data_IF_327856862109
#
_entry.id   IF_327856862109
#
_cell.length_a   1.000
_cell.length_b   1.000
_cell.length_c   1.000
_cell.angle_alpha   90.00
_cell.angle_beta   90.00
_cell.angle_gamma   90.00
#
_symmetry.space_group_name_H-M   'P 1'
#
loop_
_entity.id
_entity.type
_entity.pdbx_description
1 polymer ?
#
# COMPACT_ATOMS: atom_id res chain seq x y z
N UNK A 1 6.68 2.58 -18.66
CA UNK A 1 5.73 2.23 -17.58
C UNK A 1 4.64 3.45 -17.37
N UNK A 2 3.42 3.17 -17.01
CA UNK A 2 2.24 3.40 -17.59
C UNK A 2 1.98 4.93 -17.06
N UNK A 3 1.45 5.74 -17.80
CA UNK A 3 0.84 7.38 -17.87
C UNK A 3 -0.27 7.83 -17.79
N UNK A 4 -0.59 8.91 -17.22
CA UNK A 4 -2.67 9.50 -17.50
C UNK A 4 -2.96 9.32 -19.26
N UNK A 5 -3.97 8.56 -19.30
CA UNK A 5 -4.42 8.40 -20.93
C UNK A 5 -5.15 9.73 -21.63
N UNK A 6 -5.49 10.64 -20.26
CA UNK A 6 -6.52 11.68 -20.68
C UNK A 6 -5.29 13.17 -19.56
N UNK A 7 -4.56 13.56 -20.14
CA UNK A 7 -3.65 14.26 -19.44
C UNK A 7 -4.73 15.33 -18.55
N UNK A 8 -5.67 16.15 -19.24
CA UNK A 8 -6.92 16.92 -18.75
C UNK A 8 -7.18 16.39 -17.34
N UNK A 9 -7.61 15.24 -16.92
CA UNK A 9 -8.41 14.53 -15.82
C UNK A 9 -7.26 14.42 -14.76
N UNK A 10 -7.64 14.72 -13.79
CA UNK A 10 -6.76 14.58 -12.35
C UNK A 10 -6.31 12.62 -12.35
N UNK A 11 -5.51 12.57 -11.73
CA UNK A 11 -4.85 11.26 -11.65
C UNK A 11 -4.68 10.58 -10.62
N UNK A 12 -5.56 9.81 -10.02
CA UNK A 12 -4.75 8.58 -9.07
C UNK A 12 -3.96 7.74 -9.11
N UNK A 13 -2.48 7.83 -8.47
CA UNK A 13 -1.32 7.24 -8.73
C UNK A 13 -1.15 6.47 -7.64
N UNK A 14 -1.03 5.28 -7.79
CA UNK A 14 -0.63 4.15 -7.15
C UNK A 14 0.46 3.56 -7.17
N UNK A 15 0.90 3.62 -5.92
CA UNK A 15 2.82 3.45 -5.64
C UNK A 15 2.69 2.46 -4.43
N UNK A 16 3.75 1.87 -4.39
CA UNK A 16 3.89 0.23 -3.57
C UNK A 16 4.90 -0.67 -4.49
N UNK A 17 4.43 -2.04 -3.71
CA UNK A 17 5.34 -3.10 -3.93
C UNK A 17 4.51 -4.24 -5.30
N UNK A 18 4.75 -5.17 -4.90
CA UNK A 18 4.13 -6.43 -5.81
C UNK A 18 2.52 -6.43 -5.09
N UNK A 19 2.23 -6.64 -3.84
CA UNK A 19 1.02 -6.38 -3.62
C UNK A 19 0.05 -5.40 -4.44
N UNK A 20 0.74 -4.89 -4.45
CA UNK A 20 -0.35 -3.56 -5.26
C UNK A 20 0.02 -3.32 -6.50
N UNK A 21 1.00 -3.95 -7.24
CA UNK A 21 1.07 -4.21 -8.30
C UNK A 21 1.91 -5.36 -8.72
N UNK A 22 2.12 -6.88 -9.35
CA UNK A 22 2.86 -7.80 -9.46
C UNK A 22 4.14 -7.11 -10.92
N UNK A 23 5.22 -7.95 -10.30
CA UNK A 23 6.37 -7.71 -11.34
C UNK A 23 5.87 -7.14 -13.00
N UNK A 24 4.77 -7.93 -13.10
CA UNK A 24 5.01 -7.55 -14.65
C UNK A 24 3.47 -6.85 -15.27
N UNK A 25 2.95 -6.68 -13.69
CA UNK A 25 1.81 -6.12 -13.84
C UNK A 25 0.31 -6.53 -14.48
N UNK A 26 0.40 -7.43 -15.08
CA UNK A 26 -0.93 -8.42 -15.71
C UNK A 26 -1.20 -9.81 -14.83
N UNK A 27 -0.59 -9.92 -13.90
CA UNK A 27 -0.75 -11.07 -13.10
C UNK A 27 0.23 -12.57 -13.67
N UNK A 28 0.80 -12.06 -14.57
CA UNK A 28 2.49 -13.06 -14.79
C UNK A 28 2.68 -14.22 -13.06
N UNK A 29 2.72 -15.09 -13.77
CA UNK A 29 2.45 -16.26 -12.96
C UNK A 29 1.62 -16.53 -12.11
N UNK A 30 0.06 -16.41 -12.27
CA UNK A 30 -1.44 -16.06 -11.83
C UNK A 30 -0.89 -14.72 -10.56
N UNK A 31 -0.04 -14.56 -10.19
CA UNK A 31 -0.35 -13.43 -9.24
C UNK A 31 -0.87 -12.14 -9.65
N UNK A 32 -1.37 -11.49 -8.65
CA UNK A 32 -1.98 -9.98 -9.13
C UNK A 32 -2.10 -9.22 -7.76
N UNK A 33 -1.58 -7.55 -8.21
CA UNK A 33 -1.95 -7.04 -7.26
C UNK A 33 -3.12 -6.13 -7.02
N UNK A 34 -3.43 -5.43 -5.77
CA UNK A 34 -4.88 -4.84 -5.67
C UNK A 34 -4.82 -4.04 -6.82
N UNK A 35 -4.17 -3.23 -7.35
CA UNK A 35 -4.11 -1.96 -7.68
C UNK A 35 -4.95 -2.25 -9.39
N UNK A 36 -4.49 -3.21 -10.10
CA UNK A 36 -5.11 -3.84 -10.98
C UNK A 36 -6.75 -3.88 -11.24
N UNK A 37 -6.48 -4.51 -10.34
CA UNK A 37 -8.62 -4.77 -9.95
C UNK A 37 -9.32 -3.03 -9.77
N UNK A 38 -8.41 -2.23 -9.10
CA UNK A 38 -8.66 -1.51 -8.35
C UNK A 38 -9.76 -0.65 -9.68
N UNK A 39 -8.52 -0.17 -10.92
CA UNK A 39 -9.11 0.58 -11.98
C UNK A 39 -10.83 0.64 -12.40
N UNK A 40 -11.43 -0.61 -12.22
CA UNK A 40 -12.86 -0.86 -12.72
C UNK A 40 -13.42 -0.19 -11.21
N UNK A 41 -12.82 0.45 -10.51
CA UNK A 41 -14.14 1.15 -9.73
C UNK A 41 -14.27 2.57 -9.51
N UNK A 42 -13.27 3.17 -10.51
CA UNK A 42 -13.30 4.34 -10.97
C UNK A 42 -13.92 4.68 -12.23
N UNK A 43 -14.59 6.04 -12.64
CA UNK A 43 -14.74 6.66 -13.78
C UNK A 43 -13.73 6.88 -14.53
N UNK A 44 -13.60 6.18 -15.61
CA UNK A 44 -12.71 6.40 -16.66
C UNK A 44 -12.52 7.91 -17.05
N UNK A 45 -14.12 8.13 -17.38
CA UNK A 45 -14.48 9.65 -18.11
C UNK A 45 -13.95 11.07 -16.92
N UNK A 46 -13.45 10.87 -15.53
CA UNK A 46 -13.34 11.51 -14.74
C UNK A 46 -12.26 11.91 -13.54
N UNK A 47 -11.35 10.38 -14.14
CA UNK A 47 -10.09 11.01 -13.45
C UNK A 47 -9.21 9.22 -13.98
N UNK A 48 -8.12 9.69 -14.26
CA UNK A 48 -7.09 8.55 -14.73
C UNK A 48 -6.47 7.57 -12.99
N UNK A 49 -6.83 6.62 -13.29
CA UNK A 49 -5.95 5.51 -12.67
C UNK A 49 -4.77 5.11 -12.76
N UNK A 50 -3.70 4.89 -12.38
CA UNK A 50 -2.28 5.09 -13.24
C UNK A 50 -1.75 4.20 -11.76
N UNK A 51 -1.93 3.13 -12.47
CA UNK A 51 -0.54 2.08 -11.19
C UNK A 51 0.95 1.98 -11.52
N UNK A 52 1.60 2.71 -10.77
CA UNK A 52 2.88 3.03 -10.96
C UNK A 52 3.95 2.02 -9.62
N UNK A 53 3.09 0.96 -8.83
CA UNK A 53 4.01 0.30 -8.33
C UNK A 53 4.68 -0.91 -9.12
N UNK A 54 5.86 -1.37 -8.80
CA UNK A 54 6.81 -2.16 -8.64
C UNK A 54 6.86 -3.41 -8.12
N UNK A 55 7.06 -4.81 -8.05
CA UNK A 55 7.52 -5.78 -7.55
C UNK A 55 8.70 -5.82 -6.90
N UNK A 56 8.64 -6.39 -5.44
CA UNK A 56 9.86 -6.42 -4.97
C UNK A 56 10.72 -5.16 -4.33
N UNK A 57 9.92 -4.11 -5.04
CA UNK A 57 10.42 -2.74 -4.36
C UNK A 57 9.78 -2.68 -2.88
N UNK A 58 10.50 -2.13 -2.30
CA UNK A 58 10.25 -1.49 -0.67
C UNK A 58 10.23 0.45 -0.82
N UNK A 59 9.44 0.95 0.15
CA UNK A 59 9.28 2.64 0.43
C UNK A 59 11.42 2.75 -0.23
N UNK A 60 12.60 2.82 0.19
CA UNK A 60 13.68 2.97 0.27
C UNK A 60 13.69 2.62 -1.02
N UNK A 61 14.11 1.59 -1.93
CA UNK A 61 14.24 1.66 -3.27
C UNK A 61 13.55 1.78 -4.34
N UNK A 62 12.18 1.74 -4.08
CA UNK A 62 10.83 2.88 -4.85
C UNK A 62 11.60 4.39 -4.82
N UNK A 63 12.43 5.01 -4.07
CA UNK A 63 13.19 6.29 -4.06
C UNK A 63 14.58 6.36 -4.63
N UNK A 64 15.35 5.67 -4.28
CA UNK A 64 16.28 5.13 -4.40
C UNK A 64 16.91 5.12 -6.27
N UNK A 65 15.68 3.99 -6.23
CA UNK A 65 16.12 3.80 -7.93
C UNK A 65 15.22 4.31 -9.02
N UNK A 66 14.96 5.44 -8.57
CA UNK A 66 14.10 6.91 -9.48
C UNK A 66 12.74 6.78 -10.12
N UNK A 67 11.92 5.66 -9.21
CA UNK A 67 10.60 4.93 -9.62
C UNK A 67 9.57 6.63 -9.11
N UNK A 68 10.29 7.15 -7.90
CA UNK A 68 9.41 7.96 -7.35
C UNK A 68 9.44 9.65 -8.25
N UNK A 69 10.93 9.53 -8.63
CA UNK A 69 10.84 10.46 -9.34
C UNK A 69 9.85 10.71 -10.97
N UNK A 70 10.02 9.30 -11.50
CA UNK A 70 8.84 9.96 -12.48
C UNK A 70 7.84 9.56 -12.05
N UNK A 71 7.18 9.41 -11.08
CA UNK A 71 5.85 9.77 -10.44
C UNK A 71 5.32 11.47 -10.43
N UNK A 72 6.52 11.75 -9.94
CA UNK A 72 6.75 13.14 -8.70
C UNK A 72 6.49 14.20 -10.29
N UNK A 73 7.23 13.75 -11.26
CA UNK A 73 7.49 14.31 -12.66
C UNK A 73 6.01 14.62 -13.45
N UNK A 74 5.39 13.21 -13.34
CA UNK A 74 3.81 13.69 -13.81
C UNK A 74 3.23 14.20 -12.60
N UNK A 75 3.13 14.38 -11.57
CA UNK A 75 1.61 14.98 -10.59
C UNK A 75 1.65 16.46 -11.03
N UNK A 76 0.26 16.95 -11.24
CA UNK A 76 -0.05 18.17 -11.33
C UNK A 76 -1.21 18.83 -9.86
N UNK A 77 -1.61 19.84 -9.95
CA UNK A 77 -2.50 20.24 -8.89
C UNK A 77 -4.07 19.15 -8.96
N UNK A 78 -4.74 18.92 -8.02
CA UNK A 78 -5.70 17.99 -8.11
C UNK A 78 -5.56 16.36 -8.37
N UNK A 79 -4.18 16.22 -8.52
CA UNK A 79 -4.04 14.78 -8.61
C UNK A 79 -3.55 14.12 -6.96
N UNK A 80 -3.92 12.65 -6.90
CA UNK A 80 -3.95 11.79 -6.00
C UNK A 80 -2.49 11.21 -6.04
N UNK A 81 -1.85 10.73 -4.79
CA UNK A 81 -1.02 9.65 -4.69
C UNK A 81 -1.06 8.88 -3.74
N UNK A 82 -1.84 7.57 -4.17
CA UNK A 82 -2.45 6.45 -2.65
C UNK A 82 -1.10 5.27 -2.60
N UNK A 83 -0.67 5.31 -1.31
CA UNK A 83 1.05 4.64 -0.82
C UNK A 83 0.58 3.79 0.02
N UNK A 84 1.38 2.46 -0.92
CA UNK A 84 1.37 1.06 0.38
C UNK A 84 2.94 0.79 0.22
N UNK A 85 3.40 0.52 1.32
CA UNK A 85 4.79 -0.73 1.33
C UNK A 85 4.61 -1.02 2.80
N UNK A 86 5.72 -1.95 3.14
CA UNK A 86 5.78 -2.73 4.21
C UNK A 86 6.46 -4.37 3.98
N UNK A 87 6.01 -4.71 2.66
CA UNK A 87 6.00 -5.85 2.43
C UNK A 87 7.73 -6.47 2.36
N UNK A 88 8.53 -5.69 1.58
CA UNK A 88 9.75 -5.38 1.96
C UNK A 88 11.09 -4.74 2.20
N UNK A 89 10.24 -3.65 3.57
CA UNK A 89 11.03 -2.71 3.99
C UNK A 89 11.70 -3.76 5.09
N UNK A 90 11.04 -4.75 5.27
CA UNK A 90 11.72 -5.64 6.22
C UNK A 90 12.88 -6.50 5.95
N UNK A 91 13.45 -6.33 4.87
CA UNK A 91 14.34 -6.73 3.93
C UNK A 91 15.51 -6.65 5.00
N UNK A 92 16.87 -7.31 4.32
CA UNK A 92 18.20 -6.85 4.78
C UNK A 92 18.59 -5.37 3.91
N UNK A 93 19.18 -4.62 4.69
CA UNK A 93 19.19 -3.49 4.71
C UNK A 93 20.68 -3.26 3.38
N UNK A 94 21.41 -3.93 3.70
CA UNK A 94 22.40 -4.51 3.10
C UNK A 94 22.96 -5.92 2.63
N UNK A 95 22.53 -6.35 1.87
CA UNK A 95 22.88 -7.67 1.09
C UNK A 95 23.21 -7.57 -0.30
N UNK A 96 23.96 -8.73 -0.91
CA UNK A 96 24.66 -8.61 -2.31
C UNK A 96 23.08 -9.18 -3.15
N UNK A 97 21.87 -9.20 -2.49
CA UNK A 97 20.90 -9.63 -3.68
C UNK A 97 19.95 -8.81 -3.94
N UNK A 98 19.28 -8.34 -2.97
CA UNK A 98 18.50 -7.45 -2.87
C UNK A 98 18.17 -5.87 -2.12
N UNK A 99 19.18 -5.88 -1.34
CA UNK A 99 19.10 -4.54 0.07
C UNK A 99 18.36 -3.69 -0.32
N UNK A 100 17.34 -3.66 0.11
CA UNK A 100 16.03 -3.24 0.30
C UNK A 100 15.64 -2.90 1.30
N UNK A 101 16.02 -2.96 2.17
CA UNK A 101 15.59 -3.40 3.72
C UNK A 101 15.21 -1.34 4.20
N UNK A 102 14.89 -0.94 5.19
CA UNK A 102 14.83 0.35 5.79
C UNK A 102 15.01 0.23 7.29
N UNK A 103 15.41 0.95 7.90
CA UNK A 103 15.28 0.74 9.34
C UNK A 103 13.98 1.07 10.09
N UNK A 104 13.93 0.36 10.80
CA UNK A 104 12.65 0.45 11.10
C UNK A 104 12.02 1.70 12.08
N UNK A 105 10.65 1.95 12.13
CA UNK A 105 10.10 2.99 12.86
C UNK A 105 9.91 3.90 11.69
N UNK A 106 9.80 5.32 12.44
CA UNK A 106 9.24 6.47 11.89
C UNK A 106 10.51 7.92 12.55
N UNK A 107 11.06 7.24 12.86
CA UNK A 107 11.83 8.70 13.03
C UNK A 107 12.87 9.34 12.24
N UNK A 108 14.27 9.78 12.61
CA UNK A 108 14.87 10.25 11.70
C UNK A 108 16.41 9.50 11.40
N UNK A 109 16.97 8.58 12.39
CA UNK A 109 17.68 7.97 12.57
C UNK A 109 18.23 7.33 10.73
N UNK A 110 19.26 7.15 10.58
CA UNK A 110 19.91 6.73 9.77
C UNK A 110 21.26 5.56 9.57
N UNK A 111 21.36 4.91 8.81
CA UNK A 111 22.90 4.02 8.76
C UNK A 111 23.53 4.56 7.33
N UNK A 112 24.56 4.38 7.74
CA UNK A 112 25.50 4.99 6.38
C UNK A 112 25.70 3.35 6.18
N UNK A 113 25.69 2.85 4.54
CA UNK A 113 26.19 1.57 3.92
C UNK A 113 26.97 1.81 2.78
N UNK A 114 28.17 0.97 2.55
CA UNK A 114 28.79 0.62 1.17
C UNK A 114 27.66 -0.15 0.41
N UNK A 115 26.81 -0.12 0.27
CA UNK A 115 25.96 -0.96 -0.68
C UNK A 115 26.62 -2.05 -1.53
N UNK A 116 26.35 -2.88 -1.14
CA UNK A 116 27.16 -4.61 -1.50
C UNK A 116 25.90 -5.05 -2.94
N UNK A 117 25.02 -4.24 -3.49
CA UNK A 117 24.22 -4.90 -4.68
C UNK A 117 24.94 -3.25 -5.60
N UNK A 118 24.89 -2.34 -5.65
CA UNK A 118 24.97 -1.07 -6.22
C UNK A 118 26.55 -0.79 -6.75
N UNK A 119 27.47 -1.30 -5.37
CA UNK A 119 28.84 -0.58 -5.19
C UNK A 119 28.79 0.86 -4.93
N UNK A 120 27.41 1.59 -4.34
CA UNK A 120 27.70 3.16 -4.23
C UNK A 120 27.35 3.36 -2.47
N UNK A 121 28.16 4.16 -1.99
CA UNK A 121 28.04 4.88 -0.98
C UNK A 121 26.43 5.39 -0.96
N UNK A 122 25.44 4.66 0.65
CA UNK A 122 24.08 4.78 0.75
C UNK A 122 23.77 5.45 2.10
N UNK A 123 23.32 6.27 2.32
CA UNK A 123 22.53 6.87 3.97
C UNK A 123 21.17 6.11 3.76
N UNK A 124 21.07 4.85 4.55
CA UNK A 124 19.66 4.56 4.41
C UNK A 124 18.65 5.06 5.88
N UNK A 125 17.81 5.64 5.70
CA UNK A 125 16.63 6.20 6.38
C UNK A 125 15.33 4.94 7.18
N UNK A 126 15.12 5.46 8.16
CA UNK A 126 13.52 4.78 8.40
C UNK A 126 12.53 4.47 7.20
N UNK A 127 11.64 3.62 8.09
CA UNK A 127 10.37 3.28 7.00
C UNK A 127 9.52 4.83 6.72
N UNK A 128 9.77 5.77 7.45
CA UNK A 128 8.64 6.80 8.31
C UNK A 128 9.13 7.73 7.56
N UNK A 129 10.68 7.67 7.42
CA UNK A 129 11.32 8.85 6.65
C UNK A 129 11.06 8.47 4.82
N UNK A 130 10.87 7.89 4.52
CA UNK A 130 10.48 7.55 2.77
C UNK A 130 9.08 7.57 2.79
N UNK A 131 8.23 7.59 3.74
CA UNK A 131 6.51 7.57 3.51
C UNK A 131 6.94 9.38 3.83
N UNK A 132 6.93 9.81 4.59
CA UNK A 132 7.18 11.46 4.66
C UNK A 132 8.12 11.97 3.72
N UNK A 133 8.97 11.70 3.32
CA UNK A 133 9.83 12.11 1.71
C UNK A 133 8.51 12.32 0.51
N UNK A 134 7.77 11.18 0.49
CA UNK A 134 6.61 10.98 -0.61
C UNK A 134 4.97 11.91 -0.25
N UNK A 135 5.01 12.54 0.82
CA UNK A 135 4.17 12.73 1.14
C UNK A 135 4.37 14.16 1.07
N UNK A 136 5.48 14.75 1.53
CA UNK A 136 5.64 16.26 1.25
C UNK A 136 6.16 16.87 -0.11
N UNK A 137 6.58 15.37 -1.08
CA UNK A 137 6.92 15.95 -2.55
C UNK A 137 5.34 15.92 -3.14
N UNK A 138 4.69 15.39 -2.59
CA UNK A 138 2.60 14.55 -3.33
C UNK A 138 2.45 16.05 -2.77
N UNK A 139 2.39 16.86 -1.48
CA UNK A 139 1.93 17.88 -1.51
C UNK A 139 2.59 19.39 -2.02
N UNK A 140 3.96 19.37 -2.00
CA UNK A 140 4.20 20.29 -2.86
C UNK A 140 3.91 20.43 -4.50
N UNK A 141 3.42 19.31 -5.12
CA UNK A 141 2.65 19.48 -6.28
C UNK A 141 1.68 20.05 -6.22
N UNK A 142 0.70 19.99 -4.77
CA UNK A 142 -0.60 20.36 -4.63
C UNK A 142 -1.74 19.14 -5.03
N UNK A 143 -0.80 17.86 -5.24
CA UNK A 143 -1.67 16.82 -5.02
C UNK A 143 -1.77 16.07 -3.46
N UNK A 144 -3.39 15.35 -3.59
CA UNK A 144 -3.93 14.98 -2.22
C UNK A 144 -2.84 13.45 -2.30
N UNK A 145 -1.71 13.50 -0.95
CA UNK A 145 -1.73 11.71 -0.37
C UNK A 145 -2.72 10.99 0.09
N UNK A 146 -2.58 9.77 0.12
CA UNK A 146 -3.42 8.82 0.18
C UNK A 146 -2.40 7.51 0.92
N UNK A 147 -2.43 7.59 2.62
CA UNK A 147 -1.14 6.54 3.16
C UNK A 147 -2.36 4.97 3.33
N UNK A 148 -1.48 3.65 3.03
CA UNK A 148 -2.11 2.60 2.96
C UNK A 148 -1.34 1.67 4.15
N UNK A 149 -1.87 1.28 5.14
CA UNK A 149 -1.44 0.43 5.63
C UNK A 149 -1.25 -1.00 4.46
N UNK A 150 0.02 -1.59 4.59
CA UNK A 150 -0.23 -2.88 3.95
C UNK A 150 -1.14 -3.75 4.26
N UNK A 151 -1.22 -4.31 3.22
CA UNK A 151 -2.17 -5.92 3.28
C UNK A 151 -1.95 -7.02 3.84
N UNK A 152 -2.80 -7.91 4.18
CA UNK A 152 -2.33 -9.09 5.48
C UNK A 152 -1.68 -10.18 4.95
N UNK A 153 -0.42 -10.93 5.08
CA UNK A 153 -0.22 -12.08 4.33
C UNK A 153 -1.75 -13.23 4.87
N UNK A 154 -1.05 -14.24 4.07
CA UNK A 154 -1.98 -15.44 5.02
C UNK A 154 -1.05 -16.32 5.44
N UNK A 155 -1.22 -16.03 6.95
CA UNK A 155 -0.76 -16.32 8.50
C UNK A 155 -1.74 -16.19 9.32
N UNK A 156 -2.03 -17.75 9.73
CA UNK A 156 -3.51 -17.94 10.47
C UNK A 156 -2.21 -17.93 12.06
N UNK A 157 -2.70 -17.24 12.77
CA UNK A 157 -2.43 -17.91 14.51
C UNK A 157 -3.89 -17.26 15.43
N UNK A 158 -4.12 -18.39 16.22
CA UNK A 158 -5.38 -18.19 16.80
C UNK A 158 -6.59 -18.44 15.83
N UNK A 159 -6.86 -18.74 14.98
CA UNK A 159 -7.97 -18.65 14.13
C UNK A 159 -8.27 -17.20 13.07
N UNK A 160 -7.08 -16.76 13.66
CA UNK A 160 -7.29 -14.96 13.12
C UNK A 160 -6.07 -15.04 12.09
N UNK A 161 -6.08 -13.71 11.17
CA UNK A 161 -5.25 -13.66 10.05
C UNK A 161 -3.74 -12.53 10.92
N UNK A 162 -2.83 -12.94 11.18
CA UNK A 162 -2.03 -11.89 11.41
C UNK A 162 -2.22 -10.41 11.22
N UNK A 163 -2.37 -9.77 12.19
CA UNK A 163 -1.90 -8.26 11.69
C UNK A 163 -0.61 -7.78 11.93
N UNK A 164 -0.13 -6.91 11.22
CA UNK A 164 1.11 -6.03 11.44
C UNK A 164 0.93 -4.76 11.82
N UNK A 165 0.11 -5.24 13.22
CA UNK A 165 -0.52 -3.65 14.46
C UNK A 165 0.79 -3.42 15.06
N UNK A 166 2.31 -4.36 15.11
CA UNK A 166 3.38 -3.10 16.22
C UNK A 166 4.56 -2.62 14.69
N UNK A 167 4.12 -3.25 13.96
CA UNK A 167 5.54 -2.76 12.62
C UNK A 167 4.49 -1.84 11.80
N UNK A 168 5.15 -2.11 10.26
CA UNK A 168 4.58 -0.97 9.09
C UNK A 168 3.48 -0.71 9.28
N UNK A 169 2.21 -1.79 9.68
CA UNK A 169 0.61 -1.17 9.24
C UNK A 169 0.63 -0.15 10.38
N UNK A 170 1.16 -0.48 11.86
CA UNK A 170 1.46 0.93 12.80
C UNK A 170 2.07 2.03 12.11
N UNK A 171 3.00 2.35 11.69
CA UNK A 171 4.00 3.06 10.97
C UNK A 171 3.18 3.85 10.04
N UNK A 172 2.61 2.86 9.30
CA UNK A 172 1.93 3.62 8.36
C UNK A 172 0.81 4.72 8.86
N UNK A 173 0.15 4.37 9.85
CA UNK A 173 -0.74 4.86 10.65
C UNK A 173 -0.48 5.88 11.24
N UNK A 174 0.83 6.25 12.01
CA UNK A 174 1.65 6.78 13.21
C UNK A 174 2.15 7.84 11.89
N UNK A 175 2.73 7.50 10.59
CA UNK A 175 3.09 8.35 9.58
C UNK A 175 1.84 9.45 9.00
N UNK A 176 0.79 8.91 8.94
CA UNK A 176 -0.51 9.36 8.24
C UNK A 176 -0.78 10.37 8.87
N UNK A 177 -1.03 9.92 10.67
CA UNK A 177 -1.72 11.16 11.77
C UNK A 177 -0.48 12.31 11.96
N UNK A 178 1.13 11.71 11.97
CA UNK A 178 1.66 13.25 12.64
C UNK A 178 1.86 13.96 10.71
N UNK A 179 1.59 13.37 9.77
CA UNK A 179 1.65 14.42 8.49
C UNK A 179 0.04 15.10 8.48
N UNK A 180 -1.29 14.86 8.95
CA UNK A 180 -2.22 15.21 8.83
C UNK A 180 -2.43 14.41 7.55
N UNK A 181 -2.89 13.62 6.74
CA UNK A 181 -3.11 13.01 5.58
C UNK A 181 -3.90 12.02 5.74
N UNK A 182 -5.19 11.52 4.82
CA UNK A 182 -5.89 10.65 4.69
C UNK A 182 -4.66 9.18 5.03
N UNK A 183 -5.39 8.06 5.38
CA UNK A 183 -5.27 6.90 5.82
C UNK A 183 -6.09 5.70 5.47
N UNK A 184 -5.83 4.90 5.20
CA UNK A 184 -7.00 3.52 4.87
C UNK A 184 -6.07 2.33 5.55
N UNK A 185 -6.83 1.94 6.90
CA UNK A 185 -6.38 0.74 7.51
C UNK A 185 -6.41 -0.82 6.59
N UNK A 186 -5.93 -0.92 5.68
CA UNK A 186 -5.91 -1.92 4.66
C UNK A 186 -6.04 -3.38 5.44
N UNK A 187 -4.63 -3.47 6.44
CA UNK A 187 -4.67 -4.38 6.94
C UNK A 187 -5.26 -4.67 7.59
N UNK A 188 -6.30 -4.08 8.53
CA UNK A 188 -7.67 -4.47 9.77
C UNK A 188 -8.48 -5.09 8.90
N UNK A 189 -8.91 -3.99 7.61
CA UNK A 189 -9.71 -4.31 6.99
C UNK A 189 -10.25 -5.35 5.87
N UNK A 190 -9.11 -5.78 5.56
CA UNK A 190 -8.99 -7.19 4.67
C UNK A 190 -8.42 -8.36 5.80
N UNK A 191 -7.91 -7.93 6.74
CA UNK A 191 -7.68 -8.95 7.82
C UNK A 191 -9.15 -9.81 8.67
N UNK A 192 -9.54 -8.47 8.68
CA UNK A 192 -11.04 -9.00 9.29
C UNK A 192 -11.94 -9.50 8.06
N UNK A 193 -11.95 -9.35 6.91
CA UNK A 193 -12.57 -9.95 6.08
C UNK A 193 -12.09 -11.70 5.42
N UNK A 194 -10.42 -11.57 5.68
CA UNK A 194 -10.00 -12.83 5.52
C UNK A 194 -10.56 -13.80 7.12
N UNK A 195 -10.64 -13.61 8.25
CA UNK A 195 -11.27 -14.09 9.39
C UNK A 195 -12.29 -14.52 9.63
N UNK A 196 -13.41 -13.48 8.45
CA UNK A 196 -14.73 -13.62 8.22
C UNK A 196 -14.93 -15.12 7.28
N UNK A 197 -13.92 -15.60 6.47
CA UNK A 197 -14.11 -16.58 5.60
C UNK A 197 -13.43 -17.48 6.15
N UNK A 198 -12.47 -17.33 6.66
CA UNK A 198 -11.65 -18.76 7.30
C UNK A 198 -10.94 -18.93 6.04
N UNK A 199 -10.04 -19.75 6.65
CA UNK A 199 -8.79 -20.36 6.02
C UNK A 199 -8.59 -20.83 4.89
N UNK A 200 -9.85 -22.43 4.51
CA UNK A 200 -10.02 -22.96 3.43
C UNK A 200 -10.97 -21.95 2.24
N UNK A 201 -11.71 -20.90 2.41
CA UNK A 201 -11.82 -19.83 1.25
C UNK A 201 -10.96 -18.79 1.00
N UNK A 202 -9.99 -18.80 1.96
CA UNK A 202 -9.04 -17.70 1.82
C UNK A 202 -7.79 -18.59 0.99
N UNK A 203 -7.45 -19.86 1.42
CA UNK A 203 -6.27 -20.30 0.43
C UNK A 203 -6.14 -20.01 -1.39
N UNK A 204 -7.40 -20.28 -1.98
CA UNK A 204 -7.48 -20.11 -3.71
C UNK A 204 -7.48 -18.70 -3.54
N UNK A 205 -7.08 -17.54 -2.59
CA UNK A 205 -7.17 -16.50 -2.87
C UNK A 205 -5.84 -15.88 -3.29
N UNK A 206 -4.79 -16.76 -3.09
CA UNK A 206 -3.11 -16.08 -2.90
C UNK A 206 -2.39 -17.85 -4.21
N UNK A 207 -1.53 -16.98 -4.85
CA UNK A 207 -1.36 -18.06 -5.69
C UNK A 207 0.17 -18.30 -5.35
N UNK A 208 0.61 -18.07 -4.28
CA UNK A 208 2.32 -18.20 -3.62
C UNK A 208 1.57 -18.56 -2.26
N UNK A 209 2.24 -18.83 -1.68
CA UNK A 209 2.16 -19.36 0.12
C UNK A 209 1.58 -18.52 1.06
N UNK A 210 2.12 -17.32 0.92
CA UNK A 210 1.10 -16.32 1.71
C UNK A 210 0.97 -14.81 1.32
N UNK A 211 1.64 -14.49 0.18
CA UNK A 211 1.84 -13.08 -0.27
C UNK A 211 1.43 -12.68 -1.27
N UNK A 212 1.56 -13.14 -2.05
CA UNK A 212 0.90 -12.93 -3.46
C UNK A 212 -0.30 -13.27 -3.92
N UNK A 213 -1.49 -12.57 -4.05
CA UNK A 213 -2.91 -12.95 -4.70
C UNK A 213 -3.20 -13.56 -5.77
N UNK A 214 -4.28 -14.32 -6.01
CA UNK A 214 -4.71 -14.36 -7.45
C UNK A 214 -5.42 -13.33 -7.94
N UNK A 215 -5.89 -13.32 -9.06
CA UNK A 215 -6.90 -12.18 -8.84
C UNK A 215 -8.12 -11.94 -8.53
N UNK A 216 -8.81 -13.39 -7.99
CA UNK A 216 -10.01 -12.97 -7.16
C UNK A 216 -9.11 -12.41 -5.63
N UNK A 217 -8.13 -12.95 -5.39
CA UNK A 217 -7.75 -12.14 -4.06
C UNK A 217 -7.29 -10.91 -4.11
N UNK A 218 -7.07 -10.31 -5.14
CA UNK A 218 -6.35 -8.76 -5.85
C UNK A 218 -7.77 -8.05 -5.73
N UNK A 219 -8.98 -8.57 -6.65
CA UNK A 219 -9.99 -8.44 -6.57
C UNK A 219 -10.96 -7.86 -4.88
N UNK A 220 -10.76 -9.11 -4.14
CA UNK A 220 -11.04 -8.56 -2.62
C UNK A 220 -10.61 -7.65 -2.44
N UNK A 221 -9.40 -7.54 -2.05
CA UNK A 221 -8.40 -6.29 -1.51
C UNK A 221 -8.59 -4.93 -2.31
N UNK A 222 -8.86 -5.07 -3.42
CA UNK A 222 -9.45 -3.84 -4.12
C UNK A 222 -10.78 -2.71 -3.29
N UNK A 223 -11.42 -3.85 -3.82
CA UNK A 223 -12.64 -3.73 -3.33
C UNK A 223 -13.09 -3.68 -1.16
N UNK A 224 -11.47 -3.91 -0.84
CA UNK A 224 -11.38 -3.34 0.72
C UNK A 224 -10.74 -2.23 0.73
N UNK A 225 -10.42 -1.73 -0.43
CA UNK A 225 -9.41 0.01 -0.74
C UNK A 225 -10.87 0.64 -0.66
N UNK A 226 -11.98 0.38 -1.90
CA UNK A 226 -13.21 1.55 -1.93
C UNK A 226 -13.70 1.21 -0.33
N UNK A 227 -13.87 0.26 0.11
CA UNK A 227 -14.41 -0.25 1.19
C UNK A 227 -13.87 1.07 2.64
N UNK A 228 -12.41 0.81 2.62
CA UNK A 228 -12.01 1.93 3.45
C UNK A 228 -11.66 3.29 3.19
N UNK A 229 -11.59 3.48 1.77
CA UNK A 229 -12.19 5.28 1.47
C UNK A 229 -13.74 6.12 1.28
N UNK A 230 -14.58 4.80 1.35
CA UNK A 230 -16.16 5.11 2.30
C UNK A 230 -16.03 5.26 3.21
N UNK A 231 -14.92 4.58 4.00
CA UNK A 231 -14.93 5.30 5.72
C UNK A 231 -14.34 6.12 6.51
N UNK A 232 -14.08 6.91 5.36
CA UNK A 232 -13.34 8.48 5.60
C UNK A 232 -14.27 9.36 5.61
N UNK A 233 -14.38 10.46 6.72
CA UNK A 233 -14.94 11.60 7.25
C UNK A 233 -14.85 11.94 5.60
N UNK A 234 -14.30 12.66 5.05
CA UNK A 234 -13.96 13.28 4.21
C UNK A 234 -13.13 12.64 2.77
N UNK A 235 -13.57 11.89 1.96
CA UNK A 235 -13.33 11.17 1.06
C UNK A 235 -13.07 12.12 -0.45
N UNK A 236 -11.98 12.56 -0.73
CA UNK A 236 -11.89 13.66 -1.89
C UNK A 236 -12.10 12.93 -3.28
N UNK A 237 -12.14 11.65 -3.32
CA UNK A 237 -12.33 10.50 -4.04
C UNK A 237 -13.51 9.84 -4.48
N UNK A 238 -15.08 10.47 -3.73
CA UNK A 238 -16.46 9.85 -3.65
C UNK A 238 -16.64 10.29 -5.09
N UNK A 239 -16.60 11.21 -5.66
CA UNK A 239 -17.21 11.75 -6.80
C UNK A 239 -16.48 11.75 -7.86
N UNK A 240 -15.31 10.31 -7.92
CA UNK A 240 -14.70 9.25 -8.97
C UNK A 240 -15.08 8.18 -8.97
N UNK A 241 -15.85 7.48 -8.41
CA UNK A 241 -16.53 6.23 -7.76
C UNK A 241 -17.23 5.82 -9.48
N UNK A 242 -17.11 4.35 -9.87
CA UNK A 242 -18.09 3.84 -10.90
C UNK A 242 -19.17 3.52 -10.23
N UNK A 243 -20.26 2.82 -10.87
CA UNK A 243 -21.09 2.07 -10.14
C UNK A 243 -20.42 0.98 -9.85
N UNK A 244 -20.02 0.29 -9.84
CA UNK A 244 -18.94 -1.12 -9.61
C UNK A 244 -18.48 -0.73 -7.95
N UNK A 245 -18.01 0.28 -7.72
CA UNK A 245 -17.74 1.32 -6.12
C UNK A 245 -19.12 0.97 -5.26
N UNK A 246 -20.04 1.87 -6.51
CA UNK A 246 -21.21 1.92 -5.39
C UNK A 246 -22.37 0.76 -4.88
N UNK A 247 -21.78 -0.58 -5.12
CA UNK A 247 -22.03 -1.54 -4.70
C UNK A 247 -21.30 -1.77 -3.34
N UNK A 248 -20.15 -1.62 -3.28
CA UNK A 248 -19.10 -1.90 -1.87
C UNK A 248 -19.44 -1.35 -0.37
N UNK A 249 -20.01 -2.09 0.85
CA UNK A 249 -20.15 -1.18 1.68
C UNK A 249 -19.12 -0.80 2.01
N UNK A 250 -19.21 0.37 2.96
CA UNK A 250 -17.97 1.12 3.79
C UNK A 250 -17.54 0.50 4.56
N UNK A 251 -16.21 0.10 4.80
CA UNK A 251 -15.47 -0.13 6.13
C UNK A 251 -16.29 -0.14 7.33
N UNK A 252 -16.53 -1.06 8.12
CA UNK A 252 -16.64 -0.54 10.08
C UNK A 252 -15.14 -0.48 10.39
N UNK A 253 -14.86 0.32 10.66
CA UNK A 253 -13.51 1.25 11.22
C UNK A 253 -13.36 1.17 12.97
N UNK A 254 -15.04 1.39 13.43
CA UNK A 254 -15.39 1.54 15.01
C UNK A 254 -14.49 0.72 16.09
N UNK A 255 -14.13 -0.77 15.85
CA UNK A 255 -13.13 -1.29 16.95
C UNK A 255 -11.57 -0.85 16.42
N UNK A 256 -11.02 -0.48 17.61
CA UNK A 256 -9.50 -0.09 17.80
C UNK A 256 -8.75 -1.79 17.47
N UNK A 257 -7.73 -1.51 17.17
CA UNK A 257 -6.79 -2.79 17.46
C UNK A 257 -6.89 -3.26 19.41
N UNK A 258 -7.86 -4.34 19.34
CA UNK A 258 -7.44 -4.88 20.58
C UNK A 258 -5.90 -6.04 20.51
N UNK A 259 -4.92 -5.06 21.20
CA UNK A 259 -3.66 -5.99 21.33
C UNK A 259 -4.24 -7.08 22.15
N UNK A 260 -3.40 -7.80 21.85
CA UNK A 260 -3.59 -9.59 22.91
C UNK A 260 -2.94 -9.65 24.43
N UNK A 261 -3.05 -8.36 25.11
CA UNK A 261 -3.49 -8.29 26.47
C UNK A 261 -4.60 -8.32 27.17
N UNK A 262 -5.65 -8.52 26.62
CA UNK A 262 -6.54 -7.86 27.29
C UNK A 262 -7.44 -9.56 27.40
N UNK A 263 -6.86 -10.43 26.71
CA UNK A 263 -7.44 -12.08 27.01
C UNK A 263 -6.77 -12.93 28.12
N UNK A 264 -6.41 -12.12 29.34
CA UNK A 264 -5.82 -12.94 30.39
C UNK A 264 -6.54 -12.66 31.59
N UNK A 265 -7.57 -11.75 31.34
CA UNK A 265 -8.42 -11.45 33.33
C UNK A 265 -9.81 -11.91 32.67
N UNK A 266 -10.24 -13.11 32.70
CA UNK A 266 -11.48 -14.17 32.90
C UNK A 266 -11.40 -15.27 33.35
#
# INVERSE_FOLDING_TARGET
MPAPANPKLPTLFLIGDSTVRNGQGNGANGQWGWGEPLVAFFDATKINVVNRALGGRSSRTFLTQGHWDQVRAMLKPGDFVMMQFGHNDGGAINDDSRARGTLKGIGEETEEIDNLLTKQHEVVHTYGWYMRKFIADTKAKRATPIVCSLVPRKIWKDGRVVRNSEDYAKWAADVAKSENVLFVDLNQIIARRYDELGPEKVEPLFADARTHTTLAGAELNAAGVIAGLKALKKNPLARYFSAKAKTIKKADVSQPHKTGRELSSA
#
